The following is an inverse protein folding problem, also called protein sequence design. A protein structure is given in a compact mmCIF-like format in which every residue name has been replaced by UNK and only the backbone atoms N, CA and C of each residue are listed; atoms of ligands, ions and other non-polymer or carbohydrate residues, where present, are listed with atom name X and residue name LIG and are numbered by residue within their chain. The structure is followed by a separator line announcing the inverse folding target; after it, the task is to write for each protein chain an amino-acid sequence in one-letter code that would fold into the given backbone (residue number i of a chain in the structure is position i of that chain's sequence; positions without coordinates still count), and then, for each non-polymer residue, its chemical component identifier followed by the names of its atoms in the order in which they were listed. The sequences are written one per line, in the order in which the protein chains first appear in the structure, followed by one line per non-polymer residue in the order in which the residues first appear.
data_IF_851624815390
#
_entry.id   IF_851624815390
#
_cell.length_a   1.000
_cell.length_b   1.000
_cell.length_c   1.000
_cell.angle_alpha   90.00
_cell.angle_beta   90.00
_cell.angle_gamma   90.00
#
_symmetry.space_group_name_H-M   'P 1'
#
loop_
_entity.id
_entity.type
_entity.pdbx_description
1 polymer ?
#
# COMPACT_ATOMS: atom_id res chain seq x y z
N UNK A 1 -15.06 -5.13 14.47
CA UNK A 1 -15.79 -4.07 12.97
C UNK A 1 -14.88 -3.24 12.03
N UNK A 2 -13.61 -2.72 12.63
CA UNK A 2 -12.76 -1.78 11.71
C UNK A 2 -12.04 -2.46 10.81
N UNK A 3 -11.51 -3.82 10.56
CA UNK A 3 -10.72 -4.53 9.99
C UNK A 3 -11.78 -4.68 8.91
N UNK A 4 -13.16 -5.35 9.00
CA UNK A 4 -13.77 -5.44 7.64
C UNK A 4 -13.93 -4.18 6.78
N UNK A 5 -14.40 -3.35 7.46
CA UNK A 5 -14.89 -2.10 7.09
C UNK A 5 -13.47 -1.34 6.55
N UNK A 6 -12.43 -1.70 6.62
CA UNK A 6 -11.14 -0.98 5.45
C UNK A 6 -10.50 -1.59 4.79
N UNK A 7 -11.04 -3.31 4.62
CA UNK A 7 -10.86 -4.11 3.62
C UNK A 7 -12.01 -3.85 2.03
N UNK A 8 -13.10 -3.18 2.81
CA UNK A 8 -14.29 -2.95 1.44
C UNK A 8 -14.00 -1.81 1.11
N UNK A 9 -13.62 -0.55 2.09
CA UNK A 9 -13.75 0.70 1.94
C UNK A 9 -12.37 1.09 0.96
N UNK A 10 -11.41 0.50 1.40
CA UNK A 10 -9.61 1.07 0.62
C UNK A 10 -9.70 0.59 -0.62
N UNK A 11 -10.69 0.06 -1.54
CA UNK A 11 -9.82 -0.53 -2.84
C UNK A 11 -11.19 0.63 -3.38
N UNK A 12 -12.60 0.58 -2.72
CA UNK A 12 -13.41 1.88 -3.56
C UNK A 12 -12.81 3.50 -3.22
N UNK A 13 -12.19 3.76 -2.51
CA UNK A 13 -11.68 5.40 -2.43
C UNK A 13 -10.24 5.36 -3.17
N UNK A 14 -9.60 4.39 -3.37
CA UNK A 14 -8.74 4.44 -4.32
C UNK A 14 -8.48 4.07 -6.12
N UNK A 15 -9.64 3.42 -6.61
CA UNK A 15 -10.53 2.94 -7.80
C UNK A 15 -11.06 4.10 -8.08
N UNK A 16 -11.57 5.02 -7.23
CA UNK A 16 -12.41 6.61 -7.47
C UNK A 16 -11.64 7.55 -7.93
N UNK A 17 -10.44 7.59 -6.87
CA UNK A 17 -9.36 8.82 -7.46
C UNK A 17 -8.61 8.65 -8.34
N UNK A 18 -8.06 7.77 -8.87
CA UNK A 18 -6.78 7.50 -9.55
C UNK A 18 -6.41 6.92 -10.67
N UNK A 19 -6.65 7.33 -11.88
CA UNK A 19 -6.85 6.94 -13.26
C UNK A 19 -5.59 6.04 -13.62
N UNK A 20 -4.05 6.11 -12.73
CA UNK A 20 -3.11 5.71 -12.93
C UNK A 20 -2.75 4.89 -11.96
N UNK A 21 -2.74 3.69 -11.50
CA UNK A 21 -2.48 2.97 -10.50
C UNK A 21 -1.08 2.39 -10.28
N UNK A 22 -0.29 2.86 -9.50
CA UNK A 22 1.56 2.29 -9.44
C UNK A 22 2.02 2.84 -7.91
N UNK A 23 2.68 2.78 -7.25
CA UNK A 23 3.42 2.51 -6.31
C UNK A 23 3.56 3.78 -5.82
N UNK A 24 4.12 4.33 -6.75
CA UNK A 24 4.81 6.48 -5.97
C UNK A 24 3.56 6.90 -6.47
N UNK A 25 2.68 7.06 -7.38
CA UNK A 25 1.00 7.45 -7.41
C UNK A 25 0.32 7.19 -6.17
N UNK A 26 0.18 5.79 -5.63
CA UNK A 26 0.03 5.58 -4.54
C UNK A 26 -0.05 5.95 -3.22
N UNK A 27 1.31 5.81 -2.90
CA UNK A 27 1.97 6.23 -1.91
C UNK A 27 1.67 8.02 -1.35
N UNK A 28 1.66 8.53 -2.83
CA UNK A 28 1.41 9.88 -2.62
C UNK A 28 -0.19 10.38 -2.54
N UNK A 29 -0.91 9.50 -2.81
CA UNK A 29 -2.59 9.36 -2.84
C UNK A 29 -2.60 9.24 -1.50
N UNK A 30 -1.86 8.04 -0.67
CA UNK A 30 -1.81 8.22 0.93
C UNK A 30 -1.77 9.61 1.51
N UNK A 31 -1.03 9.28 1.57
CA UNK A 31 -0.43 11.05 2.29
C UNK A 31 -1.66 12.23 1.48
N UNK A 32 -2.01 12.32 0.59
CA UNK A 32 -2.73 13.26 0.20
C UNK A 32 -4.15 13.23 0.33
N UNK A 33 -4.91 12.09 0.22
CA UNK A 33 -6.47 11.69 0.55
C UNK A 33 -6.51 11.89 2.16
N UNK A 34 -5.69 11.28 2.78
CA UNK A 34 -5.70 11.07 4.77
C UNK A 34 -5.50 11.87 5.45
N UNK A 35 -3.85 12.60 5.20
CA UNK A 35 -3.72 13.73 5.61
C UNK A 35 -3.86 15.09 5.24
N UNK A 36 -3.69 15.43 3.96
CA UNK A 36 -4.14 17.15 3.70
C UNK A 36 -5.67 16.95 3.93
N UNK A 37 -6.74 16.15 3.10
CA UNK A 37 -8.36 16.55 2.58
C UNK A 37 -8.61 15.36 3.87
N UNK A 38 -8.47 14.40 4.49
CA UNK A 38 -9.07 13.73 5.64
C UNK A 38 -8.72 14.72 7.42
N UNK A 39 -7.67 15.17 7.90
CA UNK A 39 -6.97 15.63 8.65
C UNK A 39 -7.24 13.96 9.79
N UNK A 40 -6.99 13.12 9.13
CA UNK A 40 -7.11 11.98 9.68
C UNK A 40 -5.78 10.93 10.58
N UNK A 41 -4.45 11.61 10.37
CA UNK A 41 -3.15 11.23 10.53
C UNK A 41 -2.42 12.05 10.26
N UNK A 42 -1.42 11.91 10.50
CA UNK A 42 -0.56 12.84 9.93
C UNK A 42 0.37 11.42 9.24
N UNK A 43 1.18 12.05 8.41
CA UNK A 43 2.32 10.97 7.33
C UNK A 43 3.31 11.44 7.00
N UNK A 44 4.13 10.61 7.22
CA UNK A 44 5.42 10.00 6.96
C UNK A 44 6.09 8.96 5.77
N UNK A 45 6.79 9.40 4.93
CA UNK A 45 7.36 8.13 4.37
C UNK A 45 8.64 8.33 3.89
N UNK A 46 9.60 7.29 3.64
CA UNK A 46 10.98 7.07 3.38
C UNK A 46 11.38 5.57 2.49
N UNK A 47 12.26 6.10 2.09
CA UNK A 47 12.55 4.68 0.84
C UNK A 47 14.36 4.91 1.29
N UNK A 48 14.68 3.14 1.40
CA UNK A 48 15.98 3.07 1.36
C UNK A 48 16.65 2.66 0.10
N UNK A 49 16.06 2.60 -0.72
CA UNK A 49 16.37 2.00 -2.32
C UNK A 49 16.11 0.52 -2.38
N UNK A 50 15.02 0.10 -1.94
CA UNK A 50 14.56 -1.72 -1.81
C UNK A 50 12.74 -1.35 -1.03
N UNK A 51 13.08 -0.94 -0.13
CA UNK A 51 11.40 -0.60 0.54
C UNK A 51 11.36 0.43 0.91
N UNK A 52 9.88 1.07 1.36
CA UNK A 52 9.17 1.94 1.01
C UNK A 52 8.50 1.77 2.49
N UNK A 53 8.79 2.79 3.72
CA UNK A 53 8.28 3.11 4.86
C UNK A 53 7.16 3.97 4.97
N UNK A 54 6.11 3.42 4.89
CA UNK A 54 5.16 4.69 5.32
C UNK A 54 4.55 4.73 6.85
N UNK A 55 4.47 5.73 7.30
CA UNK A 55 3.89 5.90 9.07
C UNK A 55 2.92 6.86 8.94
N UNK A 56 2.05 6.47 9.77
CA UNK A 56 0.82 7.16 9.74
C UNK A 56 0.28 7.03 11.14
N UNK A 57 0.21 8.62 12.12
CA UNK A 57 -0.09 8.49 13.62
C UNK A 57 -1.01 8.92 13.61
N UNK A 58 -2.03 8.78 14.16
CA UNK A 58 -3.37 9.02 14.71
C UNK A 58 -3.60 9.06 16.25
N UNK A 59 -4.62 9.68 16.89
CA UNK A 59 -5.26 9.74 18.54
C UNK A 59 -6.12 8.97 18.34
N UNK A 60 -6.64 7.80 17.58
CA UNK A 60 -8.17 7.48 17.42
C UNK A 60 -8.28 5.75 18.08
N UNK A 61 -6.93 5.31 18.57
CA UNK A 61 -7.29 4.47 19.18
C UNK A 61 -6.90 3.33 18.09
N UNK A 62 -6.42 1.61 18.95
CA UNK A 62 -6.15 0.74 18.40
C UNK A 62 -7.21 -0.05 16.96
N UNK A 63 -8.71 0.89 17.20
CA UNK A 63 -9.57 -0.09 16.28
C UNK A 63 -9.43 1.08 15.51
N UNK A 64 -8.96 2.27 14.84
CA UNK A 64 -8.68 2.67 13.86
C UNK A 64 -6.93 2.27 13.44
N UNK A 65 -6.11 2.33 13.82
CA UNK A 65 -5.06 1.62 13.41
C UNK A 65 -5.11 0.09 12.79
N UNK A 66 -6.09 -0.72 13.38
CA UNK A 66 -6.80 -1.93 12.53
C UNK A 66 -7.32 -1.33 11.21
N UNK A 67 -8.03 -0.48 11.04
CA UNK A 67 -8.45 0.07 10.23
C UNK A 67 -7.78 0.52 9.04
N UNK A 68 -7.09 1.40 9.54
CA UNK A 68 -5.44 1.88 8.54
C UNK A 68 -4.74 0.56 8.05
N UNK A 69 -4.77 -0.28 8.78
CA UNK A 69 -3.57 -1.45 8.37
C UNK A 69 -4.42 -1.87 7.55
N UNK A 70 -6.15 -2.62 7.86
CA UNK A 70 -6.27 -3.28 6.35
C UNK A 70 -6.83 -2.77 5.37
N UNK A 71 -6.44 -1.20 5.31
CA UNK A 71 -6.98 -0.35 4.10
C UNK A 71 -5.97 -0.12 3.18
N UNK A 72 -4.69 0.23 4.01
CA UNK A 72 -3.23 0.31 3.63
C UNK A 72 -3.10 -1.33 2.53
N UNK A 73 -3.27 -2.27 3.35
CA UNK A 73 -2.83 -3.60 2.74
C UNK A 73 -3.61 -4.13 1.42
N UNK A 74 -5.16 -3.98 1.39
CA UNK A 74 -5.66 -3.95 0.59
C UNK A 74 -5.42 -3.02 -0.72
N UNK A 75 -4.78 -1.32 -0.63
CA UNK A 75 -4.63 -0.36 -1.39
C UNK A 75 -3.08 -1.48 -2.63
N UNK A 76 -2.29 -1.50 -1.17
CA UNK A 76 -1.26 -2.20 -1.88
C UNK A 76 -1.15 -3.60 -2.86
N UNK A 77 -1.94 -4.64 -2.36
CA UNK A 77 -2.09 -5.82 -2.63
C UNK A 77 -3.22 -5.50 -4.28
N UNK A 78 -4.00 -4.56 -4.11
CA UNK A 78 -3.98 -4.18 -5.75
C UNK A 78 -3.24 -4.01 -6.70
N UNK A 79 -1.75 -3.78 -6.16
CA UNK A 79 -1.20 -3.59 -6.85
C UNK A 79 0.17 -4.46 -7.20
N UNK A 80 -0.40 -5.95 -6.32
CA UNK A 80 -0.19 -7.16 -6.41
C UNK A 80 1.66 -6.96 -5.80
N UNK A 81 1.42 -5.89 -4.67
CA UNK A 81 2.87 -5.62 -3.56
C UNK A 81 2.51 -6.63 -2.37
N UNK A 82 3.46 -6.88 -1.37
CA UNK A 82 2.80 -7.33 -0.08
C UNK A 82 3.21 -6.41 0.64
N UNK A 83 2.89 -6.31 1.91
CA UNK A 83 3.35 -5.13 2.89
C UNK A 83 3.35 -5.70 4.13
N UNK A 84 4.25 -5.76 5.29
CA UNK A 84 4.26 -5.85 5.94
C UNK A 84 3.91 -4.77 6.83
N UNK A 85 3.17 -5.29 7.87
CA UNK A 85 2.60 -4.18 9.05
C UNK A 85 3.01 -3.78 9.92
N UNK A 86 2.97 -2.72 10.43
CA UNK A 86 3.10 -2.78 12.28
C UNK A 86 2.12 -2.04 12.85
N UNK A 87 1.42 -1.96 13.43
CA UNK A 87 0.41 -1.62 14.75
C UNK A 87 0.40 -1.27 15.86
N UNK A 88 0.19 -0.32 16.53
CA UNK A 88 -0.15 -0.07 18.24
C UNK A 88 -1.03 0.82 18.07
N UNK A 89 -1.37 1.83 19.42
CA UNK A 89 -2.86 1.79 19.24
C UNK A 89 -3.09 3.21 18.64
N UNK A 90 -2.02 4.03 18.35
CA UNK A 90 -2.02 5.68 17.61
C UNK A 90 -0.87 5.68 16.47
N UNK A 91 -0.57 4.55 16.07
CA UNK A 91 0.73 4.52 14.91
C UNK A 91 0.00 3.34 14.19
N UNK A 92 0.26 3.06 12.53
CA UNK A 92 0.40 2.45 11.79
C UNK A 92 2.14 2.81 10.92
N UNK A 93 2.82 1.17 10.63
CA UNK A 93 4.08 1.53 9.99
C UNK A 93 3.47 0.67 8.67
N UNK A 94 3.79 0.80 8.12
CA UNK A 94 3.29 0.12 6.76
C UNK A 94 5.64 -0.61 5.79
N UNK A 95 5.58 -1.02 5.54
CA UNK A 95 6.55 -1.62 4.62
C UNK A 95 6.18 -2.13 3.12
N UNK A 96 6.53 -1.52 2.32
CA UNK A 96 6.49 -2.06 0.96
C UNK A 96 7.78 -1.89 0.10
N UNK A 97 7.94 -3.34 -0.15
CA UNK A 97 9.04 -3.75 -1.03
C UNK A 97 8.90 -2.88 -2.59
N UNK A 98 9.88 -2.08 -3.09
CA UNK A 98 9.69 -1.36 -4.17
C UNK A 98 9.66 -2.60 -5.53
N UNK A 99 10.09 -3.80 -4.88
CA UNK A 99 10.12 -4.61 -6.21
C UNK A 99 8.80 -5.38 -6.36
N UNK A 100 7.56 -5.98 -6.99
CA UNK A 100 6.63 -7.11 -6.88
C UNK A 100 7.66 -8.04 -6.40
N UNK A 101 6.80 -8.70 -5.53
CA UNK A 101 6.65 -10.82 -4.97
C UNK A 101 6.40 -11.19 -6.34
N UNK A 102 7.35 -10.94 -7.42
CA UNK A 102 7.33 -11.97 -8.71
C UNK A 102 8.74 -12.52 -9.18
N UNK A 103 9.86 -13.10 -8.21
CA UNK A 103 10.79 -13.93 -8.62
C UNK A 103 10.71 -15.11 -8.90
N UNK A 104 9.13 -15.40 -9.19
CA UNK A 104 8.72 -16.66 -9.44
C UNK A 104 8.48 -17.18 -10.80
N UNK A 105 8.36 -16.14 -11.88
CA UNK A 105 8.68 -16.32 -13.22
C UNK A 105 10.11 -17.16 -13.21
N UNK A 106 10.11 -18.44 -13.90
CA UNK A 106 10.54 -19.45 -14.49
C UNK A 106 11.23 -18.70 -15.55
N UNK A 107 12.90 -19.11 -15.74
CA UNK A 107 13.57 -18.69 -16.96
C UNK A 107 12.32 -18.54 -18.19
N UNK A 108 12.30 -17.75 -18.93
CA UNK A 108 11.78 -17.82 -20.18
C UNK A 108 12.66 -18.73 -21.18
N UNK A 109 12.51 -19.49 -21.31
CA UNK A 109 13.22 -20.63 -22.99
C UNK A 109 13.05 -19.70 -23.70
N UNK A 110 14.18 -18.93 -24.27
CA UNK A 110 14.67 -18.23 -25.19
C UNK A 110 14.48 -19.29 -26.67
N UNK A 111 12.76 -19.29 -26.98
CA UNK A 111 12.66 -19.60 -28.28
C UNK A 111 13.75 -19.13 -29.80
N UNK A 112 14.48 -20.20 -29.75
CA UNK A 112 15.51 -19.31 -30.85
C UNK A 112 14.54 -19.27 -32.32
N UNK A 113 14.16 -18.30 -32.84
CA UNK A 113 13.76 -18.57 -34.16
C UNK A 113 14.61 -19.01 -35.28
N UNK A 114 14.04 -20.36 -35.69
CA UNK A 114 15.05 -20.99 -37.03
C UNK A 114 14.10 -20.22 -38.27
N UNK A 115 14.80 -19.40 -39.23
CA UNK A 115 14.41 -19.56 -40.40
C UNK A 115 14.67 -20.62 -41.42
N UNK A 116 13.33 -21.12 -42.31
CA UNK A 116 13.45 -21.82 -43.45
C UNK A 116 12.30 -21.11 -44.21
#
# INVERSE_FOLDING_TARGET
MGRKSGREAGPGLVTFWYKKFDLENTIKAIGKVTSEYGRNFSFDSSFDGKVHVLIMRHESGKNASAYYSESVKAVFGMLGLDCRMEENEDQVTAYVDALPSSTLLPPLKLVTKTPR
#
